data_IF_520438274910
#
_entry.id   IF_520438274910
#
_cell.length_a   1.000
_cell.length_b   1.000
_cell.length_c   1.000
_cell.angle_alpha   90.00
_cell.angle_beta   90.00
_cell.angle_gamma   90.00
#
_symmetry.space_group_name_H-M   'P 1'
#
loop_
_entity.id
_entity.type
_entity.pdbx_description
1 polymer ?
#
# COMPACT_ATOMS: atom_id res chain seq x y z
N UNK A 1 73.77 51.33 60.61
CA UNK A 1 72.40 50.28 60.76
C UNK A 1 72.05 49.18 60.75
N UNK A 2 72.23 48.27 61.28
CA UNK A 2 72.39 46.64 60.92
C UNK A 2 70.72 46.41 61.07
N UNK A 3 70.17 46.03 59.58
CA UNK A 3 69.03 45.14 59.58
C UNK A 3 69.13 43.68 59.42
N UNK A 4 68.82 42.64 60.42
CA UNK A 4 68.65 41.79 60.44
C UNK A 4 67.24 40.82 59.54
N UNK A 5 67.36 40.04 58.57
CA UNK A 5 66.61 39.42 58.16
C UNK A 5 65.66 38.24 58.46
N UNK A 6 65.04 37.97 58.81
CA UNK A 6 64.26 36.41 59.22
C UNK A 6 64.21 35.56 58.25
N UNK A 7 64.60 34.23 58.20
CA UNK A 7 63.90 33.37 56.94
C UNK A 7 62.53 33.25 57.65
N UNK A 8 61.82 32.89 56.39
CA UNK A 8 60.48 32.86 55.87
C UNK A 8 59.96 30.82 55.94
N UNK A 9 59.81 30.13 57.19
CA UNK A 9 59.58 29.16 57.43
C UNK A 9 58.66 28.50 56.22
N UNK A 10 58.76 27.73 54.98
CA UNK A 10 58.11 27.01 54.67
C UNK A 10 57.33 25.57 55.29
N UNK A 11 56.25 25.77 55.52
CA UNK A 11 55.72 24.88 56.22
C UNK A 11 55.48 23.28 55.05
N UNK A 12 55.86 22.68 54.93
CA UNK A 12 55.81 21.03 54.57
C UNK A 12 54.20 20.93 54.84
N UNK A 13 53.51 20.21 54.22
CA UNK A 13 52.07 19.79 54.65
C UNK A 13 52.42 18.13 54.31
N UNK A 14 52.29 17.43 55.09
CA UNK A 14 52.78 15.85 55.01
C UNK A 14 51.67 15.40 53.77
N UNK A 15 52.32 15.25 52.95
CA UNK A 15 51.45 14.13 52.19
C UNK A 15 51.27 12.48 52.62
N UNK A 16 49.93 12.73 53.11
CA UNK A 16 49.66 11.58 53.78
C UNK A 16 48.67 10.53 52.66
N UNK A 17 50.34 9.60 52.10
CA UNK A 17 49.84 8.72 51.07
C UNK A 17 48.24 7.73 51.60
N UNK A 18 47.68 7.29 50.25
CA UNK A 18 46.35 6.36 50.40
C UNK A 18 46.78 5.49 50.40
N UNK A 19 45.92 4.47 51.62
CA UNK A 19 46.16 2.90 51.58
C UNK A 19 45.60 2.02 50.64
N UNK A 20 46.56 1.21 50.38
CA UNK A 20 46.04 0.32 48.97
C UNK A 20 44.78 -0.33 48.75
N UNK A 21 43.63 -0.32 50.03
CA UNK A 21 42.49 -0.75 50.51
C UNK A 21 41.95 0.70 50.12
N UNK A 22 41.85 1.59 50.55
CA UNK A 22 41.06 2.23 49.72
C UNK A 22 41.05 2.82 48.35
N UNK A 23 42.40 2.48 47.89
CA UNK A 23 42.41 2.59 46.09
C UNK A 23 41.89 1.26 45.84
N UNK A 24 41.53 0.15 46.41
CA UNK A 24 40.84 -0.85 45.92
C UNK A 24 39.25 -0.87 45.99
N UNK A 25 38.77 -0.04 46.96
CA UNK A 25 37.14 0.44 47.26
C UNK A 25 37.33 1.57 46.42
N UNK A 26 37.58 2.17 46.20
CA UNK A 26 37.94 3.42 44.85
C UNK A 26 37.05 2.66 43.73
N UNK A 27 38.33 2.14 43.43
CA UNK A 27 38.16 1.21 42.68
C UNK A 27 36.74 0.33 41.79
N UNK A 28 36.50 -0.37 42.59
CA UNK A 28 35.38 -1.28 43.00
C UNK A 28 34.37 -0.63 42.50
N UNK A 29 33.91 0.56 43.76
CA UNK A 29 32.69 1.25 43.70
C UNK A 29 32.63 1.98 42.41
N UNK A 30 33.65 2.24 41.90
CA UNK A 30 33.99 2.70 40.35
C UNK A 30 33.25 2.19 39.14
N UNK A 31 33.92 1.16 39.73
CA UNK A 31 33.18 -0.23 38.16
C UNK A 31 32.34 -0.73 38.62
N UNK A 32 31.24 -0.50 39.46
CA UNK A 32 30.20 -1.31 39.87
C UNK A 32 29.46 0.10 39.44
N UNK A 33 29.36 1.54 39.75
CA UNK A 33 28.99 2.67 38.81
C UNK A 33 28.85 2.70 37.62
N UNK A 34 30.37 2.30 37.08
CA UNK A 34 30.35 2.40 35.30
C UNK A 34 29.04 1.44 34.56
N UNK A 35 29.48 -0.06 35.29
CA UNK A 35 28.27 -0.99 34.70
C UNK A 35 27.21 -1.01 34.97
N UNK A 36 26.71 -0.54 36.20
CA UNK A 36 25.49 0.27 36.35
C UNK A 36 24.96 0.61 34.67
N UNK A 37 25.40 2.19 34.72
CA UNK A 37 25.19 2.94 33.90
C UNK A 37 25.50 2.42 32.62
N UNK A 38 26.38 1.37 31.89
CA UNK A 38 26.30 1.00 30.97
C UNK A 38 25.07 0.13 30.68
N UNK A 39 24.58 -0.45 31.61
CA UNK A 39 23.81 -1.33 31.50
C UNK A 39 22.18 -0.93 30.99
N UNK A 40 21.94 0.74 31.70
CA UNK A 40 21.22 1.43 31.15
C UNK A 40 21.30 1.92 30.25
N UNK A 41 22.38 2.65 29.58
CA UNK A 41 22.49 3.39 28.48
C UNK A 41 22.18 1.71 26.94
N UNK A 42 22.74 0.65 27.47
CA UNK A 42 22.40 -0.53 26.63
C UNK A 42 21.07 -0.77 26.05
N UNK A 43 20.64 -0.86 27.61
CA UNK A 43 18.88 -0.79 27.44
C UNK A 43 17.87 0.17 27.18
N UNK A 44 18.38 1.58 27.02
CA UNK A 44 17.88 3.29 26.45
C UNK A 44 18.41 2.62 25.55
N UNK A 45 19.68 2.48 24.84
CA UNK A 45 19.75 3.01 23.54
C UNK A 45 18.90 1.68 22.44
N UNK A 46 18.58 0.32 22.65
CA UNK A 46 18.12 -0.86 22.55
C UNK A 46 16.37 -0.44 22.24
N UNK A 47 16.09 0.30 23.31
CA UNK A 47 14.90 0.91 23.60
C UNK A 47 14.24 2.07 21.95
N UNK A 48 15.49 2.80 22.04
CA UNK A 48 14.96 3.96 21.11
C UNK A 48 15.12 3.48 19.52
N UNK A 49 16.20 2.44 19.34
CA UNK A 49 16.04 1.97 18.06
C UNK A 49 15.30 0.93 17.86
N UNK A 50 14.80 -0.01 18.81
CA UNK A 50 13.22 -0.64 18.50
C UNK A 50 11.76 0.51 18.40
N UNK A 51 12.01 1.57 19.23
CA UNK A 51 10.95 2.57 18.92
C UNK A 51 10.95 3.06 17.42
N UNK A 52 12.13 3.68 17.47
CA UNK A 52 12.35 4.18 15.97
C UNK A 52 12.10 3.45 14.52
N UNK A 53 12.28 2.27 14.44
CA UNK A 53 11.65 0.97 13.42
C UNK A 53 10.08 1.13 13.59
N UNK A 54 9.56 1.04 14.47
CA UNK A 54 8.54 0.64 14.84
C UNK A 54 7.64 1.87 14.25
N UNK A 55 7.97 3.01 14.03
CA UNK A 55 7.82 4.77 14.02
C UNK A 55 7.70 4.79 12.66
N UNK A 56 9.19 4.43 11.90
CA UNK A 56 9.12 4.40 10.82
C UNK A 56 8.15 3.49 9.95
N UNK A 57 7.60 2.14 10.52
CA UNK A 57 7.11 1.01 9.81
C UNK A 57 5.76 1.90 9.81
N UNK A 58 5.30 2.64 11.47
CA UNK A 58 3.97 2.91 10.97
C UNK A 58 3.56 3.93 9.63
N UNK A 59 4.71 5.22 9.64
CA UNK A 59 4.61 5.89 8.79
C UNK A 59 4.43 5.30 6.85
N UNK A 60 5.57 4.50 6.96
CA UNK A 60 5.66 3.42 5.74
C UNK A 60 4.04 2.85 5.31
N UNK A 61 3.60 2.34 6.47
CA UNK A 61 1.93 1.11 6.40
C UNK A 61 1.42 2.29 6.02
N UNK A 62 0.91 3.52 7.12
CA UNK A 62 0.15 4.55 6.42
C UNK A 62 0.15 4.93 5.13
N UNK A 63 1.51 5.31 4.24
CA UNK A 63 1.69 5.70 3.58
C UNK A 63 1.31 4.89 2.39
N UNK A 64 1.51 3.76 2.69
CA UNK A 64 1.15 2.33 1.91
C UNK A 64 -0.49 2.33 1.11
N UNK A 65 -1.22 2.29 2.63
CA UNK A 65 -2.43 2.28 2.76
C UNK A 65 -3.22 3.79 2.16
N UNK A 66 -2.70 5.15 2.46
CA UNK A 66 -2.81 6.14 1.26
C UNK A 66 -2.91 6.01 0.00
N UNK A 67 -2.16 4.94 -0.23
CA UNK A 67 -1.63 5.17 -1.56
C UNK A 67 -2.44 4.67 -2.41
N UNK A 68 -2.88 3.06 -2.01
CA UNK A 68 -3.71 2.22 -2.56
C UNK A 68 -5.00 2.84 -2.24
N UNK A 69 -5.52 3.37 -0.99
CA UNK A 69 -7.09 4.38 -1.18
C UNK A 69 -7.33 4.86 -1.95
N UNK A 70 -5.85 5.97 -2.45
CA UNK A 70 -6.26 7.06 -3.48
C UNK A 70 -6.83 6.48 -4.78
N UNK A 71 -6.27 4.89 -5.38
CA UNK A 71 -6.62 4.57 -6.37
C UNK A 71 -7.33 3.83 -6.42
N UNK A 72 -8.06 3.48 -5.40
CA UNK A 72 -9.27 2.72 -5.01
C UNK A 72 -10.46 3.62 -4.83
N UNK A 73 -10.46 5.14 -4.52
CA UNK A 73 -11.10 6.36 -4.76
C UNK A 73 -11.29 6.65 -6.07
N UNK A 74 -10.52 6.44 -7.10
CA UNK A 74 -10.81 6.65 -8.70
C UNK A 74 -11.42 4.99 -9.41
N UNK A 75 -11.78 4.21 -8.78
CA UNK A 75 -11.83 3.10 -9.32
C UNK A 75 -13.55 3.28 -9.96
N UNK A 76 -14.02 2.59 -11.14
CA UNK A 76 -15.23 3.33 -11.76
C UNK A 76 -15.34 4.35 -12.26
N UNK A 77 -14.74 5.81 -11.54
CA UNK A 77 -15.02 7.03 -12.17
C UNK A 77 -15.26 6.61 -13.36
N UNK A 78 -16.05 7.80 -14.35
CA UNK A 78 -16.31 8.34 -15.65
C UNK A 78 -16.65 9.28 -15.52
N UNK A 79 -16.50 10.39 -16.69
CA UNK A 79 -17.12 11.35 -17.29
C UNK A 79 -18.56 11.39 -17.50
N UNK A 80 -19.54 12.16 -16.72
CA UNK A 80 -20.79 12.50 -17.43
C UNK A 80 -21.00 13.27 -19.08
N UNK A 81 -21.74 12.01 -19.60
CA UNK A 81 -22.06 12.66 -20.87
C UNK A 81 -23.79 13.04 -20.62
N UNK A 82 -24.14 14.34 -21.28
CA UNK A 82 -25.25 14.78 -21.48
C UNK A 82 -25.45 14.37 -23.15
N UNK A 83 -26.45 13.38 -23.12
CA UNK A 83 -27.15 13.49 -24.76
C UNK A 83 -27.97 14.30 -25.08
N UNK A 84 -27.55 14.82 -26.30
CA UNK A 84 -28.24 15.85 -27.05
C UNK A 84 -29.54 15.65 -27.74
N UNK A 85 -29.98 14.71 -27.04
CA UNK A 85 -31.23 13.54 -27.41
C UNK A 85 -32.43 13.98 -25.98
N UNK A 86 -31.96 14.29 -24.83
CA UNK A 86 -32.49 14.68 -24.08
C UNK A 86 -32.79 13.16 -23.08
N UNK A 87 -31.84 12.26 -23.66
CA UNK A 87 -31.48 11.12 -22.82
C UNK A 87 -31.16 10.78 -21.50
N UNK A 88 -31.12 10.11 -20.30
CA UNK A 88 -30.80 10.24 -18.77
C UNK A 88 -28.93 10.09 -19.29
N UNK A 89 -28.78 11.08 -18.29
CA UNK A 89 -27.08 11.34 -18.31
C UNK A 89 -26.48 9.87 -17.87
N UNK A 90 -25.50 9.78 -19.11
CA UNK A 90 -24.88 8.43 -18.72
C UNK A 90 -23.65 8.40 -18.30
N UNK A 91 -22.54 7.52 -17.75
CA UNK A 91 -20.76 7.45 -17.10
C UNK A 91 -20.52 7.52 -18.85
N UNK A 92 -19.45 7.55 -19.85
CA UNK A 92 -18.83 7.59 -20.82
C UNK A 92 -18.19 6.23 -20.88
N UNK A 93 -17.60 5.51 -20.14
CA UNK A 93 -17.37 4.28 -19.27
C UNK A 93 -18.08 3.89 -18.21
N UNK A 94 -18.97 2.56 -18.65
CA UNK A 94 -19.70 1.82 -18.05
C UNK A 94 -18.92 -0.13 -17.93
N UNK A 95 -17.90 -0.38 -17.10
CA UNK A 95 -17.52 -1.10 -17.00
C UNK A 95 -17.24 -2.27 -15.73
N UNK A 96 -16.80 -2.93 -15.53
CA UNK A 96 -16.09 -3.64 -13.70
C UNK A 96 -14.81 -2.36 -13.83
N UNK A 97 -15.09 -1.62 -12.51
CA UNK A 97 -13.98 -0.97 -11.89
C UNK A 97 -13.09 -2.12 -11.35
N UNK A 98 -12.88 -2.92 -10.41
CA UNK A 98 -11.91 -3.21 -10.06
C UNK A 98 -11.94 -5.25 -10.24
N UNK A 99 -10.88 -5.58 -10.62
CA UNK A 99 -11.19 -7.34 -10.72
C UNK A 99 -9.61 -7.55 -9.90
N UNK A 100 -9.96 -8.46 -9.00
CA UNK A 100 -9.08 -9.28 -8.09
C UNK A 100 -8.65 -10.35 -8.44
N UNK A 101 -7.13 -10.67 -8.10
CA UNK A 101 -7.10 -12.61 -7.81
C UNK A 101 -6.32 -12.99 -6.25
N UNK A 102 -6.97 -13.80 -5.97
CA UNK A 102 -6.19 -14.47 -5.20
C UNK A 102 -5.15 -15.34 -5.25
N UNK A 103 -3.65 -14.76 -4.40
CA UNK A 103 -3.06 -15.75 -4.32
C UNK A 103 -1.80 -14.92 -6.03
N UNK A 104 -2.27 -13.92 -6.47
CA UNK A 104 -1.74 -13.25 -7.41
C UNK A 104 -2.62 -13.54 -8.97
N UNK A 105 -1.97 -12.56 -10.24
CA UNK A 105 -1.88 -12.45 -11.17
C UNK A 105 -1.02 -13.71 -12.34
N UNK A 106 -1.77 -14.81 -12.87
CA UNK A 106 -0.78 -15.50 -13.95
C UNK A 106 -0.19 -15.31 -14.95
N UNK A 107 -0.82 -14.15 -15.52
CA UNK A 107 -0.16 -13.22 -15.99
C UNK A 107 -0.89 -11.54 -16.14
N UNK A 108 0.03 -10.84 -15.48
CA UNK A 108 -0.05 -9.30 -14.95
C UNK A 108 -0.23 -8.48 -16.14
N UNK A 109 0.28 -9.50 -17.36
CA UNK A 109 0.07 -8.53 -18.51
C UNK A 109 -1.03 -8.81 -19.71
N UNK A 110 -1.73 -9.98 -19.01
CA UNK A 110 -2.85 -10.55 -20.05
C UNK A 110 -3.95 -9.10 -20.20
N UNK A 111 -5.27 -9.20 -21.13
CA UNK A 111 -6.33 -8.27 -21.19
C UNK A 111 -7.13 -8.02 -19.74
N UNK A 112 -7.63 -7.21 -19.66
CA UNK A 112 -8.40 -7.20 -18.19
C UNK A 112 -9.37 -8.43 -17.91
N UNK A 113 -9.77 -8.83 -19.42
CA UNK A 113 -11.01 -10.27 -19.27
C UNK A 113 -10.37 -11.15 -18.95
N UNK A 114 -9.53 -10.95 -18.95
CA UNK A 114 -8.20 -12.45 -19.66
C UNK A 114 -7.57 -12.69 -18.29
N UNK A 115 -7.40 -11.68 -17.45
CA UNK A 115 -6.73 -12.07 -15.63
C UNK A 115 -7.28 -13.37 -15.31
N UNK A 116 -6.07 -13.91 -14.99
CA UNK A 116 -6.68 -15.61 -14.08
C UNK A 116 -5.61 -15.57 -13.05
N UNK A 117 -5.99 -16.26 -11.93
CA UNK A 117 -5.42 -16.06 -10.35
C UNK A 117 -4.25 -17.24 -10.41
N UNK A 118 -3.58 -17.12 -9.76
CA UNK A 118 -2.38 -18.04 -9.49
C UNK A 118 -3.40 -19.03 -8.54
N UNK A 119 -3.19 -20.04 -8.03
CA UNK A 119 -3.42 -21.24 -7.49
C UNK A 119 -2.86 -21.15 -6.03
N UNK A 120 -3.37 -20.45 -5.03
CA UNK A 120 -2.50 -20.87 -3.72
C UNK A 120 -2.55 -19.65 -2.75
N UNK A 121 -2.25 -19.32 -1.60
CA UNK A 121 -2.23 -18.80 -0.16
C UNK A 121 -1.24 -17.83 -0.55
N UNK A 122 -1.12 -16.93 -2.01
CA UNK A 122 0.19 -15.78 -2.19
C UNK A 122 -0.41 -14.35 -1.53
N UNK A 123 0.36 -13.33 -2.01
CA UNK A 123 -0.14 -12.00 -1.86
C UNK A 123 -1.57 -11.80 -2.67
N UNK A 124 -2.14 -11.62 -2.67
CA UNK A 124 -3.11 -11.15 -3.80
C UNK A 124 -2.62 -9.97 -4.91
N UNK A 125 -3.38 -9.62 -5.48
CA UNK A 125 -3.37 -8.75 -6.53
C UNK A 125 -4.80 -7.87 -7.23
N UNK A 126 -4.70 -7.16 -7.28
CA UNK A 126 -5.90 -6.44 -8.34
C UNK A 126 -5.74 -5.28 -8.91
N UNK A 127 -6.69 -5.02 -9.82
CA UNK A 127 -6.26 -4.36 -11.11
C UNK A 127 -7.49 -3.21 -10.85
N UNK A 128 -7.24 -2.05 -11.17
CA UNK A 128 -8.05 -0.91 -10.81
C UNK A 128 -8.26 -0.23 -12.25
N UNK A 129 -9.66 0.03 -13.08
CA UNK A 129 -10.29 0.44 -13.46
C UNK A 129 -11.04 1.73 -13.62
N UNK A 130 -10.74 2.92 -14.67
CA UNK A 130 -11.39 3.83 -14.08
C UNK A 130 -10.86 5.02 -15.79
N UNK A 131 -11.65 6.38 -16.09
CA UNK A 131 -11.62 6.48 -17.14
C UNK A 131 -10.54 8.14 -16.44
N UNK A 132 -9.50 7.51 -17.01
CA UNK A 132 -8.23 8.64 -16.90
C UNK A 132 -8.58 10.28 -17.66
N UNK A 133 -8.56 11.25 -16.97
CA UNK A 133 -8.44 12.86 -17.45
C UNK A 133 -6.96 13.42 -16.93
N UNK A 134 -7.11 14.31 -17.91
CA UNK A 134 -5.81 15.29 -17.03
C UNK A 134 -5.70 15.69 -15.56
N UNK A 135 -7.19 16.01 -15.40
CA UNK A 135 -7.47 16.45 -13.81
C UNK A 135 -7.14 15.26 -12.71
N UNK A 136 -7.28 14.12 -13.70
CA UNK A 136 -7.48 13.32 -12.31
C UNK A 136 -6.12 12.10 -12.50
N UNK A 137 -5.54 12.33 -13.35
CA UNK A 137 -4.09 11.56 -12.98
C UNK A 137 -2.71 12.43 -13.45
N UNK A 138 -1.84 12.05 -13.27
CA UNK A 138 -0.02 12.58 -12.86
C UNK A 138 -0.06 13.27 -14.13
N UNK A 139 -0.32 14.60 -13.82
CA UNK A 139 0.43 15.78 -15.22
C UNK A 139 1.63 15.40 -15.68
N UNK A 140 1.97 15.11 -17.24
CA UNK A 140 3.12 15.26 -17.91
C UNK A 140 3.25 16.47 -17.74
N UNK A 141 4.53 17.24 -17.81
CA UNK A 141 5.28 18.43 -17.96
C UNK A 141 5.80 18.49 -19.29
N UNK A 142 5.90 17.75 -20.31
CA UNK A 142 5.96 17.63 -21.54
C UNK A 142 4.57 17.75 -22.42
N UNK A 143 3.25 17.42 -22.08
CA UNK A 143 2.07 17.23 -22.78
C UNK A 143 0.71 17.42 -21.75
N UNK A 144 0.60 18.55 -20.76
CA UNK A 144 -0.31 18.78 -19.93
C UNK A 144 -1.59 18.11 -20.29
N UNK A 145 -1.63 17.39 -21.17
CA UNK A 145 -3.36 17.40 -22.33
C UNK A 145 -3.47 15.78 -22.08
N UNK A 146 -2.82 14.82 -21.84
CA UNK A 146 -2.36 13.42 -22.10
C UNK A 146 -3.00 13.18 -20.23
N UNK A 147 -3.52 12.07 -20.67
CA UNK A 147 -4.03 11.63 -19.11
C UNK A 147 -2.74 10.35 -19.09
N UNK A 148 -2.56 9.88 -17.98
CA UNK A 148 -1.63 8.76 -17.39
C UNK A 148 -1.99 7.94 -16.80
N UNK A 149 -1.31 6.28 -16.60
CA UNK A 149 -1.37 5.67 -15.60
C UNK A 149 -0.73 5.69 -14.12
N UNK A 150 -0.83 4.76 -13.39
CA UNK A 150 -0.25 4.91 -12.05
C UNK A 150 1.19 5.40 -11.82
N UNK A 151 2.10 4.97 -13.24
CA UNK A 151 3.36 5.38 -13.25
C UNK A 151 4.12 6.83 -14.28
N UNK A 152 2.85 7.71 -14.48
CA UNK A 152 2.72 8.53 -14.86
C UNK A 152 3.20 8.31 -16.86
N UNK A 153 2.74 7.38 -17.20
CA UNK A 153 3.37 7.23 -18.51
C UNK A 153 1.44 7.13 -19.75
N UNK A 154 1.65 8.29 -20.60
CA UNK A 154 0.59 8.97 -21.19
C UNK A 154 0.19 7.59 -21.60
N UNK A 155 -1.54 7.64 -21.82
CA UNK A 155 -2.46 6.33 -22.68
C UNK A 155 -2.88 6.76 -23.39
N UNK A 156 -3.09 6.26 -24.56
CA UNK A 156 -3.90 7.13 -26.00
C UNK A 156 -5.22 6.91 -25.65
N UNK A 157 -6.28 7.86 -26.22
CA UNK A 157 -7.55 7.66 -26.34
C UNK A 157 -8.37 6.20 -27.06
N UNK A 158 -8.91 5.81 -26.40
CA UNK A 158 -9.15 4.30 -26.99
C UNK A 158 -10.86 4.31 -27.54
N UNK A 159 -11.16 3.98 -28.66
CA UNK A 159 -12.84 3.98 -28.87
C UNK A 159 -13.32 2.31 -27.84
N UNK A 160 -14.52 2.66 -27.85
CA UNK A 160 -15.29 1.37 -26.59
C UNK A 160 -15.03 -0.28 -27.44
N UNK A 161 -14.84 -0.39 -29.16
CA UNK A 161 -14.39 -1.52 -29.55
C UNK A 161 -13.02 -2.37 -29.26
N UNK A 162 -12.05 -0.94 -28.56
CA UNK A 162 -10.86 -1.06 -28.38
C UNK A 162 -10.55 -1.67 -26.69
N UNK A 163 -11.77 -1.83 -26.14
CA UNK A 163 -11.82 -2.08 -24.27
C UNK A 163 -12.45 -3.32 -24.64
N UNK A 164 -11.78 -4.26 -23.47
CA UNK A 164 -12.47 -5.76 -23.23
C UNK A 164 -12.15 -5.89 -21.59
N UNK A 165 -13.89 -5.97 -20.94
CA UNK A 165 -14.75 -5.92 -21.97
C UNK A 165 -15.71 -4.93 -22.67
N UNK A 166 -16.01 -5.16 -23.62
CA UNK A 166 -16.74 -3.64 -24.07
C UNK A 166 -17.62 -3.05 -23.13
N UNK A 167 -17.47 -1.76 -22.83
CA UNK A 167 -18.29 -1.19 -22.12
C UNK A 167 -20.15 -0.85 -22.70
N UNK A 168 -20.80 -0.98 -21.95
CA UNK A 168 -22.17 -1.13 -22.03
C UNK A 168 -23.08 -0.18 -21.16
N UNK A 169 -23.79 1.00 -21.71
CA UNK A 169 -24.04 1.25 -23.28
C UNK A 169 -23.02 1.27 -24.10
N UNK A 170 -22.06 0.94 -25.55
CA UNK A 170 -21.40 1.30 -25.97
C UNK A 170 -21.98 2.45 -26.15
N UNK A 171 -21.44 4.08 -26.35
CA UNK A 171 -21.74 5.14 -27.07
C UNK A 171 -22.07 5.12 -28.68
N UNK A 172 -23.60 5.10 -28.76
CA UNK A 172 -23.79 5.06 -30.38
C UNK A 172 -24.18 6.04 -30.23
N UNK A 173 -24.10 6.96 -30.76
CA UNK A 173 -24.32 8.52 -31.67
C UNK A 173 -23.45 9.63 -30.44
N UNK A 174 -22.40 9.63 -31.12
CA UNK A 174 -21.59 11.31 -31.65
C UNK A 174 -20.95 12.13 -30.51
N UNK A 175 -21.25 11.54 -28.81
CA UNK A 175 -20.48 12.75 -28.22
C UNK A 175 -19.30 12.20 -27.27
N UNK A 176 -18.55 11.03 -27.65
CA UNK A 176 -17.73 10.19 -26.80
C UNK A 176 -17.04 8.86 -27.89
N UNK A 177 -16.96 9.16 -29.15
CA UNK A 177 -15.90 8.60 -29.98
C UNK A 177 -14.47 7.73 -29.24
N UNK A 178 -13.89 8.87 -28.34
CA UNK A 178 -12.54 8.16 -27.58
C UNK A 178 -12.65 8.63 -26.06
N UNK A 179 -12.03 7.51 -25.68
CA UNK A 179 -12.02 7.57 -24.04
C UNK A 179 -10.94 7.36 -23.66
N UNK A 180 -10.05 8.10 -22.43
CA UNK A 180 -9.29 7.25 -21.88
C UNK A 180 -9.16 6.59 -20.87
N UNK A 181 -8.81 5.37 -20.63
CA UNK A 181 -9.30 4.23 -19.47
C UNK A 181 -7.91 3.87 -18.84
N UNK A 182 -7.77 4.47 -17.83
CA UNK A 182 -6.46 3.67 -16.96
C UNK A 182 -6.90 2.74 -16.51
N UNK A 183 -6.07 1.14 -16.54
CA UNK A 183 -5.75 0.03 -16.27
C UNK A 183 -4.92 -0.36 -15.66
N UNK A 184 -4.71 -0.18 -14.33
CA UNK A 184 -3.10 0.21 -12.92
C UNK A 184 -3.87 -1.12 -12.68
N UNK A 185 -2.59 -1.86 -12.12
CA UNK A 185 -2.69 -3.13 -11.42
C UNK A 185 -1.78 -3.27 -10.39
N UNK A 186 -2.07 -3.69 -9.06
CA UNK A 186 -1.37 -3.54 -7.92
C UNK A 186 -0.39 -5.14 -7.77
N UNK A 187 0.67 -5.22 -7.34
CA UNK A 187 0.76 -6.57 -6.69
C UNK A 187 2.02 -6.63 -5.99
N UNK A 188 1.99 -7.48 -5.09
CA UNK A 188 3.79 -7.32 -4.74
C UNK A 188 5.01 -8.51 -5.23
N UNK A 189 5.87 -7.80 -5.33
CA UNK A 189 7.21 -8.15 -6.21
C UNK A 189 8.20 -8.66 -5.70
N UNK A 190 8.37 -9.35 -5.53
CA UNK A 190 10.30 -10.06 -4.98
C UNK A 190 10.08 -9.96 -3.37
N UNK A 191 9.20 -10.99 -3.25
CA UNK A 191 8.61 -10.98 -1.71
C UNK A 191 9.48 -11.64 -0.92
N UNK A 192 10.61 -12.43 -1.62
CA UNK A 192 11.46 -12.94 -0.70
C UNK A 192 13.00 -12.57 0.07
N UNK A 193 13.17 -11.00 -1.20
CA UNK A 193 14.48 -10.45 -1.23
C UNK A 193 13.78 -9.18 -0.35
N UNK A 194 13.42 -8.73 -1.12
CA UNK A 194 12.75 -7.28 -1.06
C UNK A 194 11.29 -6.85 -1.54
N UNK A 195 10.77 -7.20 -0.66
CA UNK A 195 9.49 -6.96 -0.94
C UNK A 195 8.42 -5.57 -0.53
N UNK A 196 8.70 -5.62 -2.70
CA UNK A 196 8.07 -4.20 -2.62
C UNK A 196 6.44 -4.13 -3.16
N UNK A 197 5.63 -3.33 -2.92
CA UNK A 197 4.30 -3.16 -3.90
C UNK A 197 4.94 -2.02 -5.17
N UNK A 198 3.94 -3.01 -6.07
CA UNK A 198 4.53 -2.29 -7.66
C UNK A 198 3.39 -2.53 -8.28
N UNK A 199 3.28 -1.26 -9.04
CA UNK A 199 2.75 -0.81 -10.48
C UNK A 199 2.82 -1.33 -11.24
N UNK A 200 1.77 -1.53 -12.49
CA UNK A 200 1.88 -1.94 -13.45
C UNK A 200 0.83 -1.27 -14.35
N UNK A 201 0.75 -0.28 -15.31
CA UNK A 201 -0.15 0.53 -15.96
C UNK A 201 -0.44 0.03 -17.33
N UNK A 202 -1.77 0.56 -18.07
CA UNK A 202 -1.75 0.39 -19.25
C UNK A 202 -1.35 1.46 -19.84
N UNK A 203 0.03 1.55 -20.84
CA UNK A 203 0.85 2.73 -21.63
C UNK A 203 0.78 2.48 -22.95
N UNK A 204 1.03 4.06 -23.54
CA UNK A 204 1.51 4.04 -25.08
C UNK A 204 2.65 3.18 -25.34
N UNK A 205 2.48 2.34 -26.15
CA UNK A 205 3.39 1.98 -27.16
C UNK A 205 3.25 2.00 -28.63
N UNK A 206 3.95 3.27 -29.06
CA UNK A 206 3.66 3.05 -30.75
C UNK A 206 2.56 3.83 -30.69
N UNK A 207 1.53 2.91 -31.56
CA UNK A 207 0.08 3.47 -31.86
C UNK A 207 -1.28 2.65 -31.37
N UNK A 208 -0.74 1.93 -30.18
CA UNK A 208 -1.73 0.85 -29.21
C UNK A 208 -1.56 0.96 -27.74
N UNK A 209 -1.99 0.95 -27.04
CA UNK A 209 -2.17 0.57 -25.68
C UNK A 209 -1.75 -1.07 -25.10
N UNK A 210 -0.92 -0.98 -24.18
CA UNK A 210 -0.58 -2.47 -23.85
C UNK A 210 -0.18 -1.95 -22.71
N UNK A 211 0.08 -2.86 -21.45
CA UNK A 211 -0.12 -3.19 -19.91
C UNK A 211 1.63 -3.20 -20.03
N UNK A 212 2.10 -2.16 -19.31
CA UNK A 212 3.76 -2.30 -19.05
C UNK A 212 4.05 -2.95 -18.03
N UNK A 213 5.66 -2.66 -17.90
CA UNK A 213 6.25 -3.68 -16.92
C UNK A 213 5.61 -3.22 -15.25
N UNK A 214 6.11 -4.09 -14.14
CA UNK A 214 5.80 -3.98 -13.45
C UNK A 214 7.15 -2.88 -12.58
N UNK A 215 6.61 -1.85 -11.74
CA UNK A 215 7.66 -0.27 -11.41
C UNK A 215 7.44 -0.67 -10.13
N UNK A 216 8.33 -0.88 -8.93
CA UNK A 216 8.41 -0.71 -7.84
C UNK A 216 7.75 0.76 -6.99
N UNK A 217 6.89 1.03 -6.21
CA UNK A 217 6.20 2.05 -5.76
C UNK A 217 6.38 1.84 -4.22
N UNK A 218 6.24 1.14 -3.24
CA UNK A 218 6.56 0.97 -1.96
C UNK A 218 7.53 0.11 -2.03
N UNK A 219 8.57 0.02 -0.89
CA UNK A 219 9.16 -0.77 -0.12
C UNK A 219 8.29 -1.51 1.29
N UNK A 220 8.81 -2.88 1.03
CA UNK A 220 8.58 -3.16 2.47
C UNK A 220 7.30 -3.60 2.28
N UNK A 221 6.77 -4.36 1.70
CA UNK A 221 4.95 -4.53 1.46
C UNK A 221 5.45 -5.74 1.31
N UNK A 222 5.28 -7.07 2.10
CA UNK A 222 5.35 -8.44 2.09
C UNK A 222 4.55 -9.34 1.63
N UNK A 223 2.88 -8.74 2.06
CA UNK A 223 1.78 -9.39 1.43
C UNK A 223 0.80 -8.29 1.25
N UNK A 224 0.28 -8.73 0.50
CA UNK A 224 -1.16 -7.74 0.36
C UNK A 224 -2.41 -9.39 -0.10
N UNK A 225 -3.88 -8.64 0.90
CA UNK A 225 -4.98 -9.60 1.25
C UNK A 225 -5.92 -8.60 0.71
N UNK A 226 -6.67 -8.67 -0.03
CA UNK A 226 -7.72 -8.05 -0.43
C UNK A 226 -9.60 -8.87 -0.13
N UNK A 227 -10.59 -8.21 0.54
CA UNK A 227 -11.29 -8.88 0.53
C UNK A 227 -12.40 -7.83 -0.11
N UNK A 228 -13.57 -8.40 -0.89
CA UNK A 228 -14.17 -7.35 -2.00
C UNK A 228 -15.96 -7.61 -0.99
N UNK A 229 -16.34 -6.13 -0.58
CA UNK A 229 -17.81 -6.12 -0.26
C UNK A 229 -18.85 -6.09 -1.46
N UNK A 230 -19.73 -6.82 -1.48
CA UNK A 230 -20.46 -7.19 -2.57
C UNK A 230 -21.75 -6.87 -2.31
N UNK A 231 -22.22 -6.49 -3.49
CA UNK A 231 -24.33 -6.40 -3.69
C UNK A 231 -24.65 -7.95 -4.23
N UNK A 232 -26.25 -7.44 -4.10
CA UNK A 232 -26.85 -8.57 -4.45
C UNK A 232 -27.56 -8.52 -6.12
N UNK A 233 -26.89 -7.16 -6.59
CA UNK A 233 -27.13 -7.41 -7.86
C UNK A 233 -25.91 -5.98 -8.34
N UNK A 234 -25.53 -5.76 -10.09
CA UNK A 234 -24.50 -5.11 -10.20
C UNK A 234 -24.78 -3.90 -9.63
N UNK A 235 -23.88 -2.60 -10.16
CA UNK A 235 -23.99 -1.35 -9.54
C UNK A 235 -25.17 -1.07 -10.49
N UNK A 236 -25.47 0.31 -9.78
CA UNK A 236 -26.88 1.19 -10.27
C UNK A 236 -26.34 2.03 -11.80
N UNK A 237 -24.96 2.08 -12.45
CA UNK A 237 -24.02 2.14 -13.19
C UNK A 237 -24.96 0.60 -14.57
N UNK A 238 -24.90 -0.45 -14.18
CA UNK A 238 -25.39 -1.69 -14.81
C UNK A 238 -26.61 -2.11 -14.80
N UNK A 239 -27.41 -1.57 -14.13
CA UNK A 239 -28.83 -2.08 -13.67
C UNK A 239 -29.64 -0.99 -14.29
N UNK A 240 -30.28 -1.91 -14.53
CA UNK A 240 -31.91 -1.12 -15.21
C UNK A 240 -32.96 -0.46 -14.54
N UNK A 241 -32.88 -1.02 -13.19
CA UNK A 241 -33.46 -0.92 -12.30
C UNK A 241 -33.06 -0.46 -11.01
N UNK A 242 -32.85 0.71 -9.87
CA UNK A 242 -32.80 0.65 -9.00
C UNK A 242 -33.28 -0.18 -7.80
N UNK A 243 -32.72 -0.69 -7.01
CA UNK A 243 -32.89 -1.37 -5.89
C UNK A 243 -32.07 -0.92 -4.62
N UNK A 244 -32.66 -0.17 -3.61
CA UNK A 244 -31.65 -0.03 -2.53
C UNK A 244 -31.42 -1.42 -1.75
N UNK A 245 -32.32 -1.71 -1.57
CA UNK A 245 -31.83 -3.61 -0.96
C UNK A 245 -31.17 -4.29 -1.60
N UNK A 246 -31.07 -4.29 -3.19
CA UNK A 246 -30.19 -5.15 -3.53
C UNK A 246 -28.95 -4.54 -4.28
N UNK A 247 -28.69 -3.28 -3.73
CA UNK A 247 -27.32 -2.82 -4.08
C UNK A 247 -26.51 -1.86 -3.13
N UNK A 248 -26.96 -2.62 -1.95
CA UNK A 248 -25.82 -2.55 -0.61
C UNK A 248 -24.98 -3.85 -0.08
N UNK A 249 -23.73 -3.41 0.55
CA UNK A 249 -22.94 -4.48 0.62
C UNK A 249 -23.84 -5.50 1.81
N UNK A 250 -23.41 -6.69 1.39
CA UNK A 250 -24.02 -7.59 1.87
C UNK A 250 -23.12 -8.52 2.20
N UNK A 251 -22.33 -8.91 1.96
CA UNK A 251 -21.13 -9.83 2.66
C UNK A 251 -19.50 -9.37 1.88
N UNK A 252 -18.63 -9.93 2.51
CA UNK A 252 -17.13 -9.62 1.98
C UNK A 252 -16.99 -11.11 1.66
N UNK A 253 -15.91 -10.81 0.49
CA UNK A 253 -15.45 -12.41 -0.71
C UNK A 253 -14.49 -11.96 -0.78
N UNK A 254 -13.48 -13.35 -0.97
CA UNK A 254 -12.12 -12.62 -1.61
C UNK A 254 -12.35 -13.31 -2.95
N UNK A 255 -11.97 -12.72 -4.20
CA UNK A 255 -11.94 -12.65 -5.59
C UNK A 255 -12.40 -13.92 -6.28
N UNK A 256 -11.76 -15.49 -5.50
CA UNK A 256 -12.64 -16.41 -6.06
C UNK A 256 -13.98 -16.79 -5.76
N UNK A 257 -14.63 -16.16 -4.86
CA UNK A 257 -15.44 -16.44 -4.54
C UNK A 257 -16.64 -15.48 -5.17
N UNK A 258 -16.01 -14.27 -5.33
CA UNK A 258 -16.49 -12.76 -6.38
C UNK A 258 -17.11 -13.88 -7.62
N UNK A 259 -15.69 -14.19 -8.49
CA UNK A 259 -15.69 -14.62 -9.79
C UNK A 259 -16.63 -16.27 -9.82
N UNK A 260 -17.51 -16.39 -8.57
CA UNK A 260 -18.73 -17.70 -9.02
C UNK A 260 -19.60 -17.02 -9.10
N UNK A 261 -20.14 -15.69 -8.41
CA UNK A 261 -21.34 -15.03 -8.53
C UNK A 261 -22.25 -15.23 -9.80
N UNK A 262 -21.40 -15.14 -10.49
CA UNK A 262 -22.43 -14.85 -12.21
C UNK A 262 -20.93 -15.23 -13.16
N UNK A 263 -21.73 -15.74 -14.56
CA UNK A 263 -20.84 -16.26 -15.37
C UNK A 263 -20.49 -15.35 -16.11
N UNK A 264 -20.78 -13.82 -16.26
CA UNK A 264 -20.23 -12.61 -16.77
C UNK A 264 -19.70 -12.44 -16.09
N UNK A 265 -18.18 -11.41 -16.43
CA UNK A 265 -17.04 -10.22 -15.76
C UNK A 265 -17.81 -8.84 -14.91
N UNK A 266 -18.65 -8.64 -16.44
CA UNK A 266 -19.51 -7.06 -15.94
C UNK A 266 -20.59 -7.47 -14.83
N UNK A 267 -21.08 -8.51 -14.76
CA UNK A 267 -21.98 -9.01 -13.34
C UNK A 267 -21.57 -9.02 -12.21
N UNK A 268 -20.65 -10.00 -12.08
CA UNK A 268 -19.96 -10.37 -11.25
C UNK A 268 -19.21 -9.87 -10.28
N UNK A 269 -18.28 -8.73 -10.90
CA UNK A 269 -17.58 -7.79 -10.67
C UNK A 269 -18.50 -6.32 -10.66
N UNK A 270 -19.30 -6.61 -11.42
CA UNK A 270 -19.99 -5.45 -11.18
C UNK A 270 -20.80 -5.07 -10.00
N UNK A 271 -20.82 -6.05 -8.99
CA UNK A 271 -21.44 -5.95 -8.06
C UNK A 271 -20.78 -5.75 -6.41
N UNK A 272 -19.11 -5.48 -6.94
CA UNK A 272 -18.27 -4.98 -5.96
C UNK A 272 -18.32 -3.29 -5.42
N UNK A 273 -18.64 -3.27 -4.51
CA UNK A 273 -19.39 -1.66 -3.94
C UNK A 273 -18.09 -1.13 -3.02
N UNK A 274 -17.62 -2.02 -2.48
CA UNK A 274 -16.67 -1.60 -1.42
C UNK A 274 -15.38 -3.14 -1.65
N UNK A 275 -13.97 -2.19 -1.21
CA UNK A 275 -12.30 -3.07 -0.94
C UNK A 275 -11.97 -2.89 0.38
N UNK A 276 -11.84 -4.23 0.74
CA UNK A 276 -10.86 -4.27 2.16
C UNK A 276 -9.34 -4.09 1.56
N UNK A 277 -8.48 -3.71 2.19
CA UNK A 277 -7.19 -4.33 1.83
C UNK A 277 -6.70 -4.31 3.16
N UNK A 278 -5.67 -5.14 3.32
CA UNK A 278 -4.88 -5.58 4.42
C UNK A 278 -3.48 -5.74 3.55
N UNK A 279 -2.43 -4.79 4.17
CA UNK A 279 -1.15 -4.93 3.90
C UNK A 279 -0.82 -5.84 5.12
N UNK A 280 0.81 -6.75 5.10
CA UNK A 280 1.81 -7.01 6.21
C UNK A 280 3.13 -5.98 5.35
N UNK A 281 3.39 -5.17 6.35
CA UNK A 281 4.39 -4.88 6.41
C UNK A 281 5.58 -5.03 6.85
N UNK A 282 6.70 -5.38 6.23
CA UNK A 282 8.11 -5.74 7.49
C UNK A 282 8.73 -4.26 7.26
N UNK A 283 9.72 -4.12 8.52
CA UNK A 283 11.10 -3.49 8.84
C UNK A 283 12.19 -3.55 7.85
N UNK A 284 12.54 -2.33 7.28
CA UNK A 284 13.74 -2.13 6.50
C UNK A 284 14.76 -2.93 6.73
N UNK A 285 15.24 -2.83 8.08
CA UNK A 285 16.28 -3.66 8.39
C UNK A 285 16.08 -5.01 9.83
N UNK A 286 16.50 -5.65 10.11
CA UNK A 286 16.41 -6.50 10.88
C UNK A 286 16.82 -6.05 12.33
N UNK A 287 16.18 -6.55 13.12
CA UNK A 287 16.72 -5.93 14.74
C UNK A 287 17.54 -6.73 14.96
N UNK A 288 18.48 -6.33 15.72
CA UNK A 288 19.72 -6.82 15.87
C UNK A 288 19.55 -7.64 17.40
N UNK A 289 18.95 -7.33 18.11
CA UNK A 289 18.68 -8.42 19.49
C UNK A 289 17.29 -9.20 19.54
N UNK A 290 16.94 -9.81 18.13
CA UNK A 290 15.28 -10.41 17.73
C UNK A 290 15.81 -11.56 19.00
N UNK A 291 14.58 -12.06 19.81
CA UNK A 291 14.16 -13.17 20.70
C UNK A 291 14.98 -14.45 19.61
N UNK A 292 15.97 -15.50 20.34
CA UNK A 292 16.09 -16.95 19.95
C UNK A 292 14.75 -17.71 18.82
N UNK A 293 13.66 -17.16 19.68
CA UNK A 293 12.54 -18.16 18.99
C UNK A 293 11.72 -17.01 17.90
N UNK A 294 12.15 -15.71 17.12
CA UNK A 294 11.45 -14.94 16.40
C UNK A 294 10.67 -14.20 17.05
N UNK A 295 10.01 -13.67 15.99
CA UNK A 295 9.13 -12.20 16.65
C UNK A 295 7.90 -12.70 16.26
N UNK A 296 6.53 -12.71 16.69
CA UNK A 296 5.39 -13.13 16.60
C UNK A 296 4.30 -11.70 15.88
N UNK A 297 3.68 -12.08 14.99
CA UNK A 297 3.11 -11.06 14.37
C UNK A 297 1.73 -11.23 13.97
N UNK A 298 0.87 -10.86 13.75
CA UNK A 298 -1.06 -10.87 13.34
C UNK A 298 -0.35 -10.85 11.51
N UNK A 299 -0.97 -12.00 11.05
CA UNK A 299 -1.74 -11.63 9.27
C UNK A 299 -2.62 -11.32 9.44
N UNK A 300 -3.41 -10.95 8.04
CA UNK A 300 -4.66 -10.18 7.80
C UNK A 300 -5.68 -11.50 7.85
N UNK A 301 -5.63 -12.56 7.74
CA UNK A 301 -6.58 -13.32 8.90
C UNK A 301 -6.89 -13.62 10.05
N UNK A 302 -6.04 -12.60 10.77
CA UNK A 302 -5.76 -12.84 12.56
C UNK A 302 -5.57 -13.87 12.21
N UNK A 303 -4.68 -14.33 12.23
CA UNK A 303 -3.72 -15.91 12.43
C UNK A 303 -2.55 -15.25 13.24
N UNK A 304 -1.88 -16.08 14.18
CA UNK A 304 -0.32 -15.55 14.40
C UNK A 304 0.41 -16.38 13.88
N UNK A 305 1.43 -15.54 13.28
CA UNK A 305 2.52 -16.38 12.91
C UNK A 305 3.70 -15.58 13.56
N UNK A 306 4.64 -16.38 13.57
CA UNK A 306 6.60 -16.25 13.83
C UNK A 306 7.18 -16.21 12.87
N UNK A 307 8.07 -14.81 12.56
CA UNK A 307 9.07 -14.79 11.80
C UNK A 307 10.43 -14.97 12.60
N UNK A 308 11.46 -15.04 12.12
CA UNK A 308 12.39 -16.18 12.51
C UNK A 308 13.61 -15.54 11.49
N UNK A 309 13.27 -14.64 10.97
CA UNK A 309 14.58 -13.50 10.19
C UNK A 309 14.72 -12.41 10.36
N UNK A 310 14.57 -12.21 11.95
CA UNK A 310 14.54 -10.96 13.03
C UNK A 310 13.63 -9.62 12.42
N UNK A 311 12.86 -10.02 11.25
CA UNK A 311 12.01 -8.02 10.66
C UNK A 311 10.89 -8.08 11.51
N UNK A 312 10.54 -6.87 12.25
CA UNK A 312 9.31 -6.91 12.21
C UNK A 312 8.50 -7.15 11.32
N UNK A 313 6.96 -7.26 11.97
CA UNK A 313 6.23 -7.10 10.89
C UNK A 313 4.97 -7.25 11.61
N UNK A 314 3.95 -5.98 10.59
CA UNK A 314 2.46 -5.44 11.62
C UNK A 314 1.76 -5.61 9.96
N UNK A 315 0.57 -5.91 10.27
CA UNK A 315 -0.31 -5.40 9.57
C UNK A 315 -1.06 -4.29 9.60
N UNK A 316 -1.99 -3.42 8.42
CA UNK A 316 -2.40 -2.23 8.68
C UNK A 316 -3.42 -2.40 7.69
N UNK A 317 -5.04 -2.35 8.02
CA UNK A 317 -6.19 -2.64 7.21
C UNK A 317 -6.52 -1.58 7.21
N UNK A 318 -7.17 -1.20 6.04
CA UNK A 318 -8.09 -0.29 5.39
C UNK A 318 -9.59 -0.69 4.82
N UNK A 319 -10.20 -0.06 4.97
CA UNK A 319 -11.71 -0.64 3.86
C UNK A 319 -12.29 1.22 2.99
N UNK A 320 -12.00 0.73 1.82
CA UNK A 320 -12.57 1.92 0.86
C UNK A 320 -13.93 1.50 -0.07
N UNK A 321 -14.75 2.30 -0.16
CA UNK A 321 -16.00 2.52 -0.43
C UNK A 321 -15.85 2.93 -2.31
N UNK A 322 -16.15 2.44 -3.31
CA UNK A 322 -15.90 2.51 -4.72
C UNK A 322 -17.07 3.45 -4.71
N UNK A 323 -17.05 4.68 -4.14
CA UNK A 323 -17.92 5.78 -4.46
C UNK A 323 -18.50 6.06 -5.54
N UNK A 324 -17.76 5.81 -6.65
CA UNK A 324 -18.20 5.74 -8.49
C UNK A 324 -19.10 4.90 -8.93
N UNK A 325 -18.98 3.70 -7.80
CA UNK A 325 -20.32 2.85 -7.93
C UNK A 325 -21.20 2.41 -7.59
N UNK A 326 -21.59 3.47 -6.61
CA UNK A 326 -22.57 3.68 -5.25
C UNK A 326 -23.48 4.97 -5.60
N UNK A 327 -22.89 5.62 -6.91
CA UNK A 327 -24.18 7.15 -7.39
C UNK A 327 -25.40 6.45 -7.72
N UNK A 328 -26.45 6.30 -6.51
CA UNK A 328 -27.82 6.33 -7.41
C UNK A 328 -27.88 7.72 -7.93
N UNK A 329 -28.52 7.69 -9.35
CA UNK A 329 -28.95 8.84 -9.94
C UNK A 329 -29.26 10.54 -8.90
#
# INVERSE_FOLDING_TARGET
MSATANPCARMRHPARGFTLIELLISLAIGLVILAAGLSVFATSSRSSQLSEVETQMNEDGILALNLIQQQLKQAGFSQQLIPSNGATVMGNYAGPAVRGCDGGFVDAAAAFDQLSCVKGDGSDAIAIRYEATPDNTIPLLTDPTVATNCLGNSILPLTPTQVSPRPTPAAGTSLADHYTLADNRYLVIDAKTTPMLSCRGMEKRNTANIIGAPQPLLANVESMQILYGVASRPSAELAATYDPLLHQIVDYHEASDVDKLSETIEDRWGRVLSVRVCLLMRSDRPVRDAPEGGMTYKRCDNADETGTDGYLRRTYTTTVLLRNRLIAP
#
